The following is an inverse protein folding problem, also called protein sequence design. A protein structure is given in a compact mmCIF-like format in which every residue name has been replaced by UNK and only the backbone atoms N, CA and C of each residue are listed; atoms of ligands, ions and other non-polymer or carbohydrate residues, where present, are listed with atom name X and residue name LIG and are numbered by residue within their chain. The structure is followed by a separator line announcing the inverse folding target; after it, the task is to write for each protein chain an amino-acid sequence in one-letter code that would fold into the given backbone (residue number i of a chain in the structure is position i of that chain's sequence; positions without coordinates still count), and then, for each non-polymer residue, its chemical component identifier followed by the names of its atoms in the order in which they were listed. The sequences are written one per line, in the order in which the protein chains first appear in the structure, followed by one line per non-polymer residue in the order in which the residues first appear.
data_IF_308190858573
#
_entry.id   IF_308190858573
#
_cell.length_a   1.000
_cell.length_b   1.000
_cell.length_c   1.000
_cell.angle_alpha   90.00
_cell.angle_beta   90.00
_cell.angle_gamma   90.00
#
_symmetry.space_group_name_H-M   'P 1'
#
loop_
_entity.id
_entity.type
_entity.pdbx_description
1 polymer ?
#
# COMPACT_ATOMS: atom_id res chain seq x y z
N UNK A 1 -14.59 7.38 -30.73
CA UNK A 1 -16.09 7.23 -30.32
C UNK A 1 -16.31 7.49 -28.85
N UNK A 2 -16.21 8.89 -29.17
CA UNK A 2 -17.27 9.71 -28.08
C UNK A 2 -18.05 10.05 -28.68
N UNK A 3 -18.99 10.11 -27.61
CA UNK A 3 -20.38 10.89 -28.01
C UNK A 3 -20.41 12.53 -28.52
N UNK A 4 -21.77 12.58 -28.91
CA UNK A 4 -22.10 14.21 -28.80
C UNK A 4 -22.87 14.46 -27.66
N UNK A 5 -22.10 15.60 -27.35
CA UNK A 5 -23.19 16.55 -26.20
C UNK A 5 -24.95 16.80 -26.48
N UNK A 6 -25.78 16.37 -25.70
CA UNK A 6 -27.38 16.12 -26.21
C UNK A 6 -27.42 17.49 -26.47
N UNK A 7 -27.15 18.62 -25.34
CA UNK A 7 -28.11 20.37 -25.42
C UNK A 7 -26.30 20.49 -24.68
N UNK A 8 -26.17 21.58 -25.69
CA UNK A 8 -24.90 22.61 -25.11
C UNK A 8 -25.52 24.15 -25.77
N UNK A 9 -24.95 25.12 -25.43
CA UNK A 9 -25.04 26.15 -25.04
C UNK A 9 -23.61 26.84 -26.68
N UNK A 10 -23.37 27.97 -26.31
CA UNK A 10 -21.88 28.31 -27.00
C UNK A 10 -21.10 27.27 -26.88
N UNK A 11 -20.98 26.25 -25.63
CA UNK A 11 -19.60 25.87 -24.92
C UNK A 11 -20.08 24.42 -24.25
N UNK A 12 -19.84 23.49 -24.28
CA UNK A 12 -20.17 22.32 -23.59
C UNK A 12 -19.95 22.39 -21.95
N UNK A 13 -21.06 21.75 -21.10
CA UNK A 13 -20.89 22.06 -19.93
C UNK A 13 -19.47 21.60 -19.04
N UNK A 14 -18.66 22.51 -18.27
CA UNK A 14 -17.19 22.48 -17.80
C UNK A 14 -17.40 21.20 -16.74
N UNK A 15 -18.25 20.69 -16.25
CA UNK A 15 -18.26 19.20 -15.57
C UNK A 15 -18.08 18.62 -16.10
N UNK A 16 -18.04 17.89 -17.10
CA UNK A 16 -17.76 16.97 -17.80
C UNK A 16 -16.22 16.87 -18.14
N UNK A 17 -15.46 18.47 -17.94
CA UNK A 17 -14.02 18.81 -18.13
C UNK A 17 -13.12 18.49 -16.55
N UNK A 18 -14.40 18.33 -15.53
CA UNK A 18 -13.91 18.00 -14.19
C UNK A 18 -13.93 16.81 -13.75
N UNK A 19 -14.74 16.02 -14.47
CA UNK A 19 -14.75 14.61 -14.12
C UNK A 19 -14.17 14.07 -14.33
N UNK A 20 -13.91 14.43 -15.67
CA UNK A 20 -12.15 14.43 -16.51
C UNK A 20 -10.96 13.97 -15.82
N UNK A 21 -10.84 15.28 -15.53
CA UNK A 21 -9.53 16.11 -14.43
C UNK A 21 -9.86 15.33 -12.86
N UNK A 22 -10.56 15.30 -12.42
CA UNK A 22 -10.47 14.33 -11.23
C UNK A 22 -10.48 12.79 -11.23
N UNK A 23 -10.63 12.61 -11.98
CA UNK A 23 -10.54 10.88 -12.32
C UNK A 23 -9.06 10.54 -12.84
N UNK A 24 -8.38 11.74 -13.68
CA UNK A 24 -6.91 11.25 -13.71
C UNK A 24 -6.12 11.77 -12.34
N UNK A 25 -6.87 12.60 -11.23
CA UNK A 25 -6.08 12.53 -10.11
C UNK A 25 -6.30 11.48 -8.87
N UNK A 26 -7.61 11.02 -9.40
CA UNK A 26 -8.08 9.24 -8.87
C UNK A 26 -6.87 8.90 -8.97
N UNK A 27 -6.67 8.32 -10.28
CA UNK A 27 -5.77 7.21 -10.77
C UNK A 27 -4.15 7.56 -10.57
N UNK A 28 -3.99 8.98 -10.38
CA UNK A 28 -2.65 9.48 -9.84
C UNK A 28 -2.27 9.00 -8.68
N UNK A 29 -3.38 9.40 -7.69
CA UNK A 29 -3.50 8.73 -6.28
C UNK A 29 -3.35 7.36 -6.25
N UNK A 30 -3.99 6.15 -7.20
CA UNK A 30 -3.68 5.25 -6.93
C UNK A 30 -2.23 4.90 -7.39
N UNK A 31 -1.31 5.45 -7.98
CA UNK A 31 -0.62 4.83 -8.41
C UNK A 31 0.74 5.90 -7.73
N UNK A 32 0.70 7.10 -6.82
CA UNK A 32 0.94 7.39 -5.91
C UNK A 32 1.02 6.69 -4.61
N UNK A 33 0.53 5.35 -4.08
CA UNK A 33 -0.30 4.26 -3.45
C UNK A 33 0.76 3.73 -3.43
N UNK A 34 0.81 2.99 -4.63
CA UNK A 34 1.84 1.66 -4.84
C UNK A 34 3.57 2.34 -4.65
N UNK A 35 3.56 3.73 -5.39
CA UNK A 35 4.91 4.54 -5.02
C UNK A 35 5.24 4.51 -3.72
N UNK A 36 4.50 4.81 -2.77
CA UNK A 36 4.63 5.17 -1.62
C UNK A 36 5.14 3.75 -0.69
N UNK A 37 4.19 2.59 -1.24
CA UNK A 37 4.73 1.32 -0.51
C UNK A 37 6.15 0.94 -1.06
N UNK A 38 6.44 1.32 -2.24
CA UNK A 38 7.90 0.98 -2.68
C UNK A 38 8.96 1.67 -2.05
N UNK A 39 8.91 3.09 -1.23
CA UNK A 39 9.49 3.86 -0.32
C UNK A 39 9.24 3.25 0.83
N UNK A 40 8.14 2.69 1.47
CA UNK A 40 8.54 1.80 2.43
C UNK A 40 8.91 0.71 2.51
N UNK A 41 8.82 -0.06 1.93
CA UNK A 41 10.09 -1.17 1.67
C UNK A 41 11.52 -1.12 1.52
N UNK A 42 11.56 -0.12 0.73
CA UNK A 42 12.98 0.18 0.61
C UNK A 42 13.86 0.61 2.21
N UNK A 43 13.12 0.91 2.92
CA UNK A 43 14.11 2.10 4.21
C UNK A 43 14.63 0.62 4.46
N UNK A 44 15.89 1.42 5.05
CA UNK A 44 17.15 1.08 5.23
C UNK A 44 16.53 -0.31 6.37
N UNK A 45 15.52 -0.35 7.62
CA UNK A 45 15.66 -0.81 8.30
C UNK A 45 14.29 -2.10 7.67
N UNK A 46 14.01 -1.68 6.69
CA UNK A 46 12.73 -2.93 6.25
C UNK A 46 13.58 -3.45 5.11
N UNK A 47 13.84 -2.97 3.82
CA UNK A 47 14.74 -3.57 2.71
C UNK A 47 14.09 -5.30 2.54
N UNK A 48 13.16 -4.89 2.57
CA UNK A 48 11.75 -6.26 1.71
C UNK A 48 11.97 -6.01 0.18
N UNK A 49 11.52 -5.00 -0.35
CA UNK A 49 11.68 -4.50 -1.93
C UNK A 49 12.32 -2.87 -2.15
N UNK A 50 13.46 -2.93 -3.30
CA UNK A 50 13.71 -1.83 -3.72
C UNK A 50 13.69 -1.90 -5.14
N UNK A 51 13.85 0.18 -5.49
CA UNK A 51 13.69 -0.04 -7.10
C UNK A 51 15.26 -0.68 -7.93
N UNK A 52 14.96 -0.94 -8.85
CA UNK A 52 16.22 -1.39 -9.49
C UNK A 52 17.03 -0.14 -9.74
N UNK A 53 18.74 -0.34 -9.16
CA UNK A 53 19.42 0.29 -9.08
C UNK A 53 20.36 0.24 -10.74
N UNK A 54 20.36 0.52 -11.58
CA UNK A 54 21.20 0.42 -12.73
C UNK A 54 23.06 0.51 -12.36
N UNK A 55 23.68 0.16 -13.16
CA UNK A 55 25.26 -0.07 -12.20
C UNK A 55 25.90 0.82 -13.08
N UNK A 56 25.18 2.22 -14.09
CA UNK A 56 25.54 3.49 -14.19
C UNK A 56 24.76 4.27 -13.34
N UNK A 57 24.16 4.21 -12.83
CA UNK A 57 23.62 4.72 -11.33
C UNK A 57 24.33 5.67 -10.38
N UNK A 58 24.30 6.82 -10.18
CA UNK A 58 24.59 7.14 -8.72
C UNK A 58 23.61 7.65 -8.23
N UNK A 59 23.70 6.90 -6.82
CA UNK A 59 22.85 7.44 -5.63
C UNK A 59 22.69 8.38 -4.95
N UNK A 60 24.01 9.14 -4.75
CA UNK A 60 24.77 10.30 -4.25
C UNK A 60 26.04 10.62 -5.03
N UNK A 61 26.72 11.72 -4.02
CA UNK A 61 27.43 12.26 -4.63
C UNK A 61 28.88 12.13 -3.58
N UNK A 62 28.57 12.13 -2.75
CA UNK A 62 29.33 11.38 -1.05
C UNK A 62 29.02 10.04 -0.53
N UNK A 63 28.26 9.11 -0.70
CA UNK A 63 27.54 7.87 -0.38
C UNK A 63 27.45 7.38 -1.53
N UNK A 64 28.70 6.08 -2.01
CA UNK A 64 28.74 5.17 -3.15
C UNK A 64 27.63 4.02 -3.03
N UNK A 65 27.38 3.56 -2.05
CA UNK A 65 26.15 2.79 -1.79
C UNK A 65 25.11 3.45 -1.55
N UNK A 66 24.76 4.66 -1.48
CA UNK A 66 23.29 4.78 -1.06
C UNK A 66 22.44 4.85 -2.28
N UNK A 67 20.99 4.22 -2.11
CA UNK A 67 20.28 4.20 -3.39
C UNK A 67 19.13 4.76 -2.45
N UNK A 68 18.45 5.30 -3.58
CA UNK A 68 17.16 6.20 -3.46
C UNK A 68 16.32 5.83 -4.05
N UNK A 69 14.93 6.00 -3.58
CA UNK A 69 13.48 5.44 -4.17
C UNK A 69 13.35 6.63 -4.98
N UNK A 70 14.00 7.10 -6.05
CA UNK A 70 13.95 8.62 -6.98
C UNK A 70 12.53 8.60 -8.00
N UNK A 71 12.33 6.86 -8.40
CA UNK A 71 11.02 7.25 -9.01
C UNK A 71 9.86 7.18 -8.57
N UNK A 72 9.95 6.33 -7.32
CA UNK A 72 8.44 6.25 -6.68
C UNK A 72 8.18 7.83 -5.56
N UNK A 73 9.94 8.38 -5.67
CA UNK A 73 10.02 9.92 -4.86
C UNK A 73 8.87 10.86 -6.04
N UNK A 74 9.29 10.47 -7.29
CA UNK A 74 8.72 11.84 -8.28
C UNK A 74 7.31 11.34 -8.72
N UNK A 75 7.08 10.18 -8.96
CA UNK A 75 5.63 9.56 -9.09
C UNK A 75 4.77 10.11 -7.75
N UNK A 76 5.07 9.96 -6.74
CA UNK A 76 4.10 10.64 -5.62
C UNK A 76 4.41 12.27 -5.66
N UNK A 77 5.68 13.28 -6.09
CA UNK A 77 5.70 13.91 -6.48
C UNK A 77 4.55 14.80 -7.37
N UNK A 78 4.22 14.39 -8.80
CA UNK A 78 3.74 14.06 -9.82
C UNK A 78 2.48 13.94 -9.55
N UNK A 79 1.84 13.08 -8.67
CA UNK A 79 0.77 12.63 -8.47
C UNK A 79 -0.14 13.72 -7.62
N UNK A 80 0.53 14.80 -6.65
CA UNK A 80 -0.07 15.94 -5.94
C UNK A 80 -0.14 16.76 -7.04
N UNK A 81 0.58 17.29 -8.14
CA UNK A 81 0.41 18.39 -8.93
C UNK A 81 -1.25 17.97 -9.84
N UNK A 82 -1.15 16.99 -10.02
CA UNK A 82 -2.63 16.31 -11.13
C UNK A 82 -3.53 16.26 -10.63
N UNK A 83 -3.49 16.38 -8.91
CA UNK A 83 -4.62 15.98 -8.03
C UNK A 83 -5.14 17.40 -7.25
N UNK A 84 -4.39 18.79 -7.73
CA UNK A 84 -4.11 20.40 -7.86
C UNK A 84 -5.17 20.39 -8.45
N UNK A 85 -4.67 20.04 -10.08
CA UNK A 85 -5.50 20.61 -10.78
C UNK A 85 -6.94 20.13 -11.10
N UNK A 86 -8.09 19.24 -9.79
CA UNK A 86 -8.93 19.28 -9.34
C UNK A 86 -9.78 20.57 -9.00
N UNK A 87 -9.08 21.47 -8.14
CA UNK A 87 -9.81 22.70 -7.95
C UNK A 87 -10.04 23.25 -8.72
N UNK A 88 -9.22 23.54 -9.75
CA UNK A 88 -9.81 25.07 -11.25
C UNK A 88 -10.46 24.54 -11.79
N UNK A 89 -10.29 23.04 -11.67
CA UNK A 89 -11.21 22.33 -12.82
C UNK A 89 -12.97 22.47 -12.45
N UNK A 90 -12.94 22.17 -11.09
CA UNK A 90 -14.44 22.67 -10.21
C UNK A 90 -14.80 24.13 -10.17
N UNK A 91 -13.65 24.98 -10.29
CA UNK A 91 -14.37 26.19 -10.75
C UNK A 91 -14.31 26.77 -11.65
N UNK A 92 -14.21 26.38 -12.52
CA UNK A 92 -14.24 26.52 -14.04
C UNK A 92 -15.84 25.75 -14.49
N UNK A 93 -16.44 25.46 -13.69
CA UNK A 93 -17.86 24.81 -13.56
C UNK A 93 -18.54 26.17 -14.27
N UNK A 94 -19.01 27.10 -13.13
CA UNK A 94 -19.87 28.37 -13.15
C UNK A 94 -19.39 29.01 -14.28
N UNK A 95 -19.95 29.52 -14.91
CA UNK A 95 -19.58 29.94 -16.13
C UNK A 95 -20.66 31.44 -15.85
N UNK A 96 -20.58 32.86 -16.43
CA UNK A 96 -21.72 33.76 -16.37
C UNK A 96 -22.48 33.10 -17.76
N UNK A 97 -23.84 33.18 -17.57
CA UNK A 97 -24.59 32.79 -18.54
C UNK A 97 -24.69 31.72 -19.33
N UNK A 98 -24.71 31.68 -20.62
CA UNK A 98 -24.19 30.77 -21.39
C UNK A 98 -22.70 30.50 -21.52
N UNK A 99 -21.86 31.48 -21.32
CA UNK A 99 -20.34 31.04 -21.69
C UNK A 99 -19.62 33.00 -20.62
N UNK A 100 -18.46 32.56 -20.46
CA UNK A 100 -17.31 33.73 -20.54
C UNK A 100 -16.22 32.79 -21.04
N UNK A 101 -15.02 34.04 -20.83
CA UNK A 101 -13.86 33.01 -21.17
C UNK A 101 -12.58 32.91 -20.20
N UNK A 102 -13.27 32.75 -18.55
CA UNK A 102 -12.60 32.42 -17.79
C UNK A 102 -11.73 30.72 -17.68
N UNK A 103 -12.45 29.95 -18.02
CA UNK A 103 -12.51 28.38 -18.11
C UNK A 103 -10.87 28.68 -18.78
N UNK A 104 -11.05 29.58 -20.28
CA UNK A 104 -10.01 29.12 -21.30
C UNK A 104 -9.00 29.13 -20.97
N UNK A 105 -8.25 30.27 -19.88
CA UNK A 105 -6.63 30.18 -19.60
C UNK A 105 -6.49 29.17 -18.78
N UNK A 106 -7.22 28.44 -17.93
CA UNK A 106 -6.95 27.43 -17.33
C UNK A 106 -7.12 26.10 -18.05
N UNK A 107 -7.87 25.82 -18.79
CA UNK A 107 -7.97 24.79 -19.46
C UNK A 107 -7.16 24.32 -20.36
N UNK A 108 -6.66 25.51 -20.71
CA UNK A 108 -5.09 25.57 -21.24
C UNK A 108 -4.00 24.68 -20.65
N UNK A 109 -3.74 25.11 -19.50
CA UNK A 109 -2.68 24.54 -18.85
C UNK A 109 -3.09 22.94 -18.50
N UNK A 110 -4.23 23.38 -17.21
CA UNK A 110 -5.04 22.05 -17.13
C UNK A 110 -4.83 21.07 -17.20
N UNK A 111 -5.63 20.95 -18.22
CA UNK A 111 -5.67 19.64 -19.24
C UNK A 111 -4.48 19.12 -19.75
N UNK A 112 -3.65 19.42 -20.86
CA UNK A 112 -2.15 18.96 -21.23
C UNK A 112 -1.98 18.81 -20.06
N UNK A 113 -1.19 19.30 -19.47
CA UNK A 113 -0.42 19.22 -17.98
C UNK A 113 -0.63 18.22 -17.26
N UNK A 114 -1.89 17.89 -17.25
CA UNK A 114 -2.21 16.74 -16.23
C UNK A 114 -2.44 15.31 -16.93
N UNK A 115 -2.51 15.21 -18.39
CA UNK A 115 -2.37 14.59 -19.17
C UNK A 115 -1.66 14.37 -19.31
N UNK A 116 -0.44 14.65 -19.90
CA UNK A 116 1.10 14.40 -19.79
C UNK A 116 1.56 14.09 -18.58
N UNK A 117 1.59 14.87 -17.19
CA UNK A 117 1.92 14.44 -16.37
C UNK A 117 1.51 12.56 -16.12
N UNK A 118 0.07 12.21 -15.75
CA UNK A 118 -0.51 11.09 -16.19
C UNK A 118 0.22 10.00 -16.69
N UNK A 119 0.41 10.13 -18.21
CA UNK A 119 1.14 9.61 -18.88
C UNK A 119 2.60 9.16 -18.44
N UNK A 120 3.04 9.91 -18.18
CA UNK A 120 4.49 9.88 -17.63
C UNK A 120 4.44 9.07 -16.14
N UNK A 121 3.93 9.26 -15.18
CA UNK A 121 3.93 8.76 -14.38
C UNK A 121 3.16 7.21 -14.60
N UNK A 122 1.98 6.64 -15.18
CA UNK A 122 2.18 5.61 -15.95
C UNK A 122 3.13 4.59 -16.49
N UNK A 123 4.26 5.28 -17.02
CA UNK A 123 5.10 4.80 -17.43
C UNK A 123 6.17 4.72 -16.49
N UNK A 124 6.35 5.51 -15.39
CA UNK A 124 6.96 4.97 -14.82
C UNK A 124 6.73 4.37 -13.44
N UNK A 125 5.68 3.89 -13.71
CA UNK A 125 4.96 2.63 -12.53
C UNK A 125 5.11 1.98 -12.89
N UNK A 126 5.08 1.66 -14.34
CA UNK A 126 5.19 0.15 -14.82
C UNK A 126 6.71 -0.13 -14.70
N UNK A 127 7.42 0.60 -15.24
CA UNK A 127 9.01 0.55 -15.46
C UNK A 127 9.58 -0.08 -13.82
N UNK A 128 9.07 0.84 -12.80
CA UNK A 128 9.31 0.64 -11.50
C UNK A 128 8.36 -1.26 -11.46
N UNK A 129 7.63 -1.31 -11.72
CA UNK A 129 7.13 -2.79 -10.76
C UNK A 129 7.58 -3.75 -11.31
N UNK A 130 8.03 -3.99 -13.25
CA UNK A 130 9.01 -4.61 -14.00
C UNK A 130 9.74 -4.99 -13.40
N UNK A 131 10.74 -4.15 -13.09
CA UNK A 131 11.86 -4.09 -12.40
C UNK A 131 12.34 -4.14 -11.09
N UNK A 132 11.05 -4.30 -10.12
CA UNK A 132 11.31 -4.37 -8.77
C UNK A 132 12.47 -5.15 -8.45
N UNK A 133 13.04 -5.33 -7.16
CA UNK A 133 13.63 -6.13 -6.62
C UNK A 133 13.25 -6.72 -5.28
N UNK A 134 12.84 -7.54 -5.10
CA UNK A 134 11.97 -8.39 -3.93
C UNK A 134 13.09 -9.39 -3.23
N UNK A 135 13.25 -9.17 -1.65
CA UNK A 135 13.88 -9.58 -1.01
C UNK A 135 13.24 -10.88 -0.13
N UNK A 136 12.21 -12.22 -0.57
CA UNK A 136 11.79 -13.19 -0.06
C UNK A 136 12.34 -13.13 1.51
N UNK A 137 13.27 -13.56 1.82
CA UNK A 137 14.34 -13.82 3.08
C UNK A 137 14.19 -12.69 4.01
N UNK A 138 14.18 -11.80 3.33
CA UNK A 138 14.17 -10.48 4.94
C UNK A 138 13.07 -10.23 4.92
N UNK A 139 11.82 -10.75 3.71
CA UNK A 139 9.89 -10.31 4.33
C UNK A 139 10.29 -10.93 5.48
N UNK A 140 10.63 -12.45 5.26
CA UNK A 140 10.59 -13.98 6.10
C UNK A 140 11.59 -13.24 7.88
N UNK A 141 12.04 -12.59 7.70
CA UNK A 141 12.95 -12.23 8.54
C UNK A 141 12.24 -11.21 9.34
N UNK A 142 11.75 -10.05 9.07
CA UNK A 142 11.08 -9.24 9.73
C UNK A 142 9.83 -9.56 9.68
N UNK A 143 8.83 -10.55 9.55
CA UNK A 143 7.78 -11.15 9.79
C UNK A 143 8.09 -12.05 10.94
N UNK A 144 9.24 -12.06 11.37
CA UNK A 144 9.50 -13.08 12.70
C UNK A 144 10.61 -12.02 13.58
N UNK A 145 10.18 -11.06 13.54
CA UNK A 145 11.52 -9.90 14.03
C UNK A 145 10.65 -9.60 15.70
N UNK A 146 9.20 -9.82 15.81
CA UNK A 146 8.85 -9.82 16.98
C UNK A 146 9.00 -11.03 17.97
N UNK A 147 9.15 -11.95 17.33
CA UNK A 147 9.70 -13.40 18.17
C UNK A 147 8.38 -13.89 18.03
N UNK A 148 7.44 -14.47 17.13
CA UNK A 148 6.34 -15.12 16.74
C UNK A 148 5.10 -13.97 17.98
N UNK A 149 5.03 -12.89 18.34
CA UNK A 149 4.44 -12.39 18.21
C UNK A 149 2.80 -12.30 17.57
N UNK A 150 3.52 -12.27 16.07
CA UNK A 150 2.39 -11.82 15.21
C UNK A 150 1.40 -13.18 15.36
N UNK A 151 1.26 -14.40 15.55
CA UNK A 151 0.81 -14.92 15.76
C UNK A 151 0.10 -15.48 16.89
N UNK A 152 0.03 -14.59 17.82
CA UNK A 152 -0.96 -14.05 19.23
C UNK A 152 -2.29 -14.47 18.86
N UNK A 153 -2.61 -13.87 18.14
CA UNK A 153 -4.54 -14.22 17.54
C UNK A 153 -5.11 -15.34 17.15
N UNK A 154 -3.50 -16.33 16.70
CA UNK A 154 -4.23 -17.86 16.34
C UNK A 154 -3.99 -18.37 17.65
N UNK A 155 -3.18 -18.16 18.25
CA UNK A 155 -3.11 -19.30 19.59
C UNK A 155 -4.45 -18.43 20.83
N UNK A 156 -5.08 -17.44 20.74
CA UNK A 156 -6.09 -17.03 21.00
C UNK A 156 -7.37 -17.78 20.71
N UNK A 157 -7.34 -17.68 19.35
CA UNK A 157 -8.62 -18.51 18.98
C UNK A 157 -8.65 -20.16 19.22
N UNK A 158 -7.27 -21.24 18.92
CA UNK A 158 -7.45 -22.26 19.09
C UNK A 158 -7.73 -22.71 20.48
N UNK A 159 -7.39 -21.88 21.58
CA UNK A 159 -7.78 -21.99 22.80
C UNK A 159 -9.27 -21.72 22.84
N UNK A 160 -9.86 -20.53 22.27
CA UNK A 160 -11.54 -20.30 22.10
C UNK A 160 -12.23 -21.42 21.47
N UNK A 161 -11.32 -22.04 20.16
CA UNK A 161 -12.06 -23.74 19.70
C UNK A 161 -12.17 -24.48 20.73
N UNK A 162 -11.06 -24.65 21.87
CA UNK A 162 -11.37 -26.04 22.68
C UNK A 162 -11.57 -25.69 23.64
N UNK A 163 -12.99 -24.41 23.42
CA UNK A 163 -14.14 -24.48 24.87
C UNK A 163 -13.57 -23.34 25.85
N UNK A 164 -12.39 -22.80 25.79
CA UNK A 164 -11.74 -21.64 26.46
C UNK A 164 -12.51 -20.30 26.56
N UNK A 165 -12.47 -19.65 27.66
CA UNK A 165 -13.42 -18.62 27.97
C UNK A 165 -13.06 -17.30 27.11
N UNK A 166 -13.18 -16.57 25.99
CA UNK A 166 -12.57 -15.85 25.68
C UNK A 166 -11.54 -14.75 26.46
N UNK A 167 -12.07 -14.04 27.60
CA UNK A 167 -11.12 -13.17 27.78
C UNK A 167 -10.30 -13.84 28.77
N UNK A 168 -10.92 -15.23 29.26
CA UNK A 168 -9.68 -15.79 29.94
C UNK A 168 -8.72 -16.22 29.07
N UNK A 169 -8.71 -16.98 28.28
CA UNK A 169 -7.58 -16.95 27.04
C UNK A 169 -6.55 -15.77 26.57
N UNK A 170 -7.53 -14.91 26.55
CA UNK A 170 -6.79 -13.04 25.95
C UNK A 170 -5.87 -13.21 27.04
N UNK A 171 -6.26 -13.43 28.54
CA UNK A 171 -5.02 -12.98 29.66
C UNK A 171 -4.07 -13.90 29.69
N UNK A 172 -4.40 -15.21 29.73
CA UNK A 172 -3.44 -15.98 28.91
C UNK A 172 -2.37 -15.27 27.93
N UNK A 173 -2.27 -15.77 26.63
CA UNK A 173 -1.69 -15.41 25.32
C UNK A 173 -0.94 -13.88 25.70
N UNK A 174 -2.21 -12.77 26.31
CA UNK A 174 -0.93 -11.50 26.48
C UNK A 174 0.30 -11.67 27.93
N UNK A 175 -0.43 -12.37 29.13
CA UNK A 175 0.61 -12.26 29.57
C UNK A 175 1.96 -13.37 28.93
N UNK A 176 1.91 -14.24 28.62
CA UNK A 176 3.18 -14.70 27.85
C UNK A 176 3.74 -14.04 26.62
N UNK A 177 2.57 -13.21 25.80
CA UNK A 177 3.68 -11.70 24.99
C UNK A 177 3.52 -11.23 25.75
N UNK A 178 3.46 -10.31 26.89
CA UNK A 178 4.61 -9.43 27.59
C UNK A 178 5.64 -9.88 27.99
N UNK A 179 5.71 -10.96 28.06
CA UNK A 179 7.31 -11.74 28.32
C UNK A 179 8.20 -11.40 27.28
N UNK A 180 7.45 -12.36 26.15
CA UNK A 180 8.25 -11.85 25.29
C UNK A 180 8.28 -10.25 24.77
N UNK A 181 7.61 -9.51 25.06
CA UNK A 181 7.81 -7.90 24.36
C UNK A 181 8.90 -6.97 25.71
N UNK A 182 8.83 -7.53 26.67
CA UNK A 182 8.65 -6.50 28.01
C UNK A 182 10.72 -7.27 28.47
N UNK A 183 10.74 -8.54 28.62
CA UNK A 183 11.90 -9.10 28.95
C UNK A 183 12.28 -10.08 27.65
N UNK A 184 11.83 -10.07 26.71
CA UNK A 184 12.97 -10.47 25.86
C UNK A 184 12.59 -12.49 25.36
N UNK A 185 11.97 -12.88 26.63
CA UNK A 185 11.59 -14.38 26.87
C UNK A 185 10.94 -14.81 25.38
N UNK A 186 11.34 -16.30 25.17
CA UNK A 186 10.35 -16.41 23.29
C UNK A 186 9.11 -17.23 23.87
N UNK A 187 8.07 -16.72 23.10
CA UNK A 187 6.65 -16.67 23.21
C UNK A 187 6.33 -18.09 22.62
N UNK A 188 6.91 -18.41 22.17
CA UNK A 188 6.30 -20.23 22.43
C UNK A 188 7.02 -20.87 23.34
N UNK A 189 7.81 -20.92 23.17
CA UNK A 189 8.29 -21.51 25.22
C UNK A 189 7.62 -21.08 26.12
N UNK A 190 7.12 -19.70 26.31
CA UNK A 190 6.56 -19.59 27.40
C UNK A 190 5.48 -19.87 27.41
N UNK A 191 4.21 -20.18 25.67
CA UNK A 191 2.77 -20.84 25.71
C UNK A 191 2.86 -22.47 26.23
N UNK A 192 4.59 -23.00 25.91
CA UNK A 192 4.53 -24.59 26.13
C UNK A 192 4.80 -24.33 27.28
N UNK A 193 5.31 -23.52 28.33
CA UNK A 193 5.37 -23.98 30.15
C UNK A 193 3.94 -23.51 31.18
N UNK A 194 2.92 -22.94 29.86
CA UNK A 194 1.53 -21.77 30.69
C UNK A 194 0.99 -23.08 31.32
N UNK A 195 0.49 -23.63 32.24
CA UNK A 195 0.10 -24.83 32.48
C UNK A 195 -1.74 -24.41 32.02
N UNK A 196 -2.12 -23.20 32.14
CA UNK A 196 -3.49 -22.44 32.00
C UNK A 196 -3.73 -22.90 30.34
N UNK A 197 -2.96 -22.52 29.56
CA UNK A 197 -2.23 -22.85 27.76
C UNK A 197 -2.43 -24.55 27.64
N UNK A 198 -1.60 -25.03 28.13
CA UNK A 198 -1.68 -26.50 28.10
C UNK A 198 -2.95 -27.32 28.67
N UNK A 199 -3.55 -26.82 29.56
CA UNK A 199 -5.27 -27.40 29.22
C UNK A 199 -5.27 -27.67 28.65
N UNK A 200 -5.53 -26.49 27.32
CA UNK A 200 -6.27 -27.02 26.21
C UNK A 200 -5.92 -27.34 25.04
N UNK A 201 -4.71 -27.00 25.14
CA UNK A 201 -3.32 -26.96 23.64
C UNK A 201 -2.42 -27.98 24.25
N UNK A 202 -2.00 -29.07 23.32
CA UNK A 202 -0.82 -29.88 23.39
C UNK A 202 -0.26 -28.97 22.61
N UNK A 203 1.44 -29.40 22.79
CA UNK A 203 2.62 -28.62 21.91
C UNK A 203 2.53 -28.04 20.44
N UNK A 204 2.07 -29.75 19.93
CA UNK A 204 1.76 -29.66 18.17
C UNK A 204 0.68 -28.68 18.03
N UNK A 205 0.13 -28.39 18.71
CA UNK A 205 -1.19 -27.79 18.62
C UNK A 205 -0.84 -26.03 18.81
N UNK A 206 0.13 -26.20 19.46
CA UNK A 206 1.00 -24.51 19.69
C UNK A 206 1.31 -24.38 18.43
N UNK A 207 2.28 -25.59 18.61
CA UNK A 207 3.35 -24.95 16.80
C UNK A 207 2.64 -24.82 15.62
N UNK A 208 1.62 -25.52 15.40
CA UNK A 208 0.60 -25.61 14.06
C UNK A 208 0.09 -23.76 14.35
N UNK A 209 -0.17 -23.17 15.58
CA UNK A 209 -0.37 -21.52 15.04
C UNK A 209 0.45 -21.06 14.86
N UNK A 210 1.82 -21.45 14.77
CA UNK A 210 3.13 -20.57 14.23
C UNK A 210 3.33 -21.06 13.31
N UNK A 211 2.51 -20.79 12.70
CA UNK A 211 2.78 -21.35 10.75
C UNK A 211 2.24 -19.95 10.22
N UNK A 212 2.63 -19.25 9.20
CA UNK A 212 2.25 -18.41 8.65
C UNK A 212 1.03 -18.72 7.03
N UNK A 213 1.64 -20.11 6.62
CA UNK A 213 0.88 -20.29 5.58
C UNK A 213 -0.72 -20.47 5.49
N UNK A 214 -1.21 -20.61 6.26
CA UNK A 214 -2.80 -20.92 6.49
C UNK A 214 -3.43 -18.78 6.56
N UNK A 215 -2.82 -18.35 6.55
CA UNK A 215 -2.64 -16.83 6.32
C UNK A 215 -3.04 -16.41 4.83
N UNK A 216 -2.36 -17.19 4.12
CA UNK A 216 -2.10 -17.06 2.91
C UNK A 216 -3.07 -17.70 1.81
N UNK A 217 -4.10 -18.93 1.97
CA UNK A 217 -4.92 -19.73 1.99
C UNK A 217 -5.81 -18.89 0.38
N UNK A 218 -6.51 -17.57 0.71
CA UNK A 218 -7.07 -16.90 -0.20
C UNK A 218 -5.51 -16.12 -1.59
N UNK A 219 -4.75 -16.21 -1.43
CA UNK A 219 -3.57 -15.69 -2.49
C UNK A 219 -4.32 -15.87 -3.85
N UNK A 220 -3.74 -16.88 -3.59
CA UNK A 220 -4.54 -18.02 -5.47
C UNK A 220 -6.08 -17.72 -5.91
N UNK A 221 -6.89 -17.73 -5.27
CA UNK A 221 -7.91 -17.23 -5.17
C UNK A 221 -8.48 -15.57 -5.38
N UNK A 222 -7.71 -14.95 -4.95
CA UNK A 222 -7.58 -13.08 -5.39
C UNK A 222 -6.89 -13.32 -6.67
N UNK A 223 -5.91 -13.72 -6.76
CA UNK A 223 -5.18 -13.82 -8.42
C UNK A 223 -6.14 -14.06 -9.44
N UNK A 224 -6.87 -15.42 -9.13
CA UNK A 224 -7.61 -15.90 -10.26
C UNK A 224 -8.72 -14.53 -10.41
N UNK A 225 -9.33 -13.85 -9.57
CA UNK A 225 -10.06 -12.85 -10.18
C UNK A 225 -10.29 -12.09 -11.26
N UNK A 226 -8.91 -11.66 -10.92
CA UNK A 226 -7.88 -10.83 -12.19
C UNK A 226 -7.64 -11.61 -13.85
N UNK A 227 -7.64 -13.45 -13.57
CA UNK A 227 -6.94 -13.74 -14.39
C UNK A 227 -5.55 -14.42 -14.41
N UNK A 228 -4.87 -14.37 -13.42
CA UNK A 228 -3.70 -14.61 -13.21
C UNK A 228 -3.72 -15.70 -12.55
#
# INVERSE_FOLDING_TARGET
GLNREIVATQVVQRDHHAEYITTLGVIAGVLAQIALEVRHLQRTEVREAEEYFSPKQKGSSAMPHKRNPVKSERICGMARLIQGYSLPAFEDIPLWHERDISHSSVERVMIPDATIALDYILDQTTALIDKLLVYPEKMLADLNLTGGLIYSPRVLLALVAKGAYRDTAYRWVQRNAMKRWLQGEDFYENLCKDEDVRKYLNEEEIKACFDYKPMLVHVDEIFARFGL
#
